data_IF_701556680387
#
_entry.id   IF_701556680387
#
_cell.length_a   1.000
_cell.length_b   1.000
_cell.length_c   1.000
_cell.angle_alpha   90.00
_cell.angle_beta   90.00
_cell.angle_gamma   90.00
#
_symmetry.space_group_name_H-M   'P 1'
#
loop_
_entity.id
_entity.type
_entity.pdbx_description
1 polymer ?
#
# COMPACT_ATOMS: atom_id res chain seq x y z
N UNK A 1 45.47 -52.01 26.49
CA UNK A 1 43.95 -51.03 26.90
C UNK A 1 44.54 -49.77 25.90
N UNK A 2 43.76 -50.01 24.64
CA UNK A 2 43.94 -48.65 23.98
C UNK A 2 42.86 -47.98 24.14
N UNK A 3 43.62 -46.13 24.13
CA UNK A 3 42.48 -45.25 24.40
C UNK A 3 41.95 -45.06 23.41
N UNK A 4 41.08 -45.07 22.96
CA UNK A 4 40.14 -44.69 21.27
C UNK A 4 39.65 -43.44 22.33
N UNK A 5 40.59 -42.12 21.45
CA UNK A 5 40.11 -40.82 21.73
C UNK A 5 38.89 -40.46 20.63
N UNK A 6 37.84 -40.49 21.25
CA UNK A 6 36.80 -40.08 20.08
C UNK A 6 37.28 -38.59 19.32
N UNK A 7 37.51 -38.52 18.45
CA UNK A 7 37.63 -37.59 17.47
C UNK A 7 36.42 -37.12 17.75
N UNK A 8 36.02 -35.81 18.76
CA UNK A 8 34.95 -35.33 17.69
C UNK A 8 35.43 -34.40 16.74
N UNK A 9 34.28 -34.44 15.44
CA UNK A 9 34.29 -34.07 14.00
C UNK A 9 33.58 -32.70 14.60
N UNK A 10 34.63 -31.41 14.36
CA UNK A 10 33.90 -30.12 14.21
C UNK A 10 32.81 -30.40 13.16
N UNK A 11 31.40 -30.34 13.37
CA UNK A 11 30.49 -30.23 12.53
C UNK A 11 30.84 -29.03 11.97
N UNK A 12 31.03 -28.46 11.06
CA UNK A 12 30.79 -27.32 10.60
C UNK A 12 29.95 -26.68 9.83
N UNK A 13 29.06 -25.39 10.69
CA UNK A 13 27.83 -25.63 10.15
C UNK A 13 27.40 -23.88 9.79
N UNK A 14 26.53 -23.31 8.97
CA UNK A 14 26.15 -22.29 8.29
C UNK A 14 25.41 -21.65 9.50
N UNK A 15 25.27 -20.59 9.61
CA UNK A 15 24.19 -19.92 10.68
C UNK A 15 23.65 -18.99 9.75
N UNK A 16 21.99 -18.95 10.11
CA UNK A 16 21.05 -17.90 9.32
C UNK A 16 20.14 -17.06 10.65
N UNK A 17 19.42 -16.37 10.17
CA UNK A 17 18.66 -15.55 10.97
C UNK A 17 17.72 -14.83 10.80
N UNK A 18 16.09 -16.08 11.36
CA UNK A 18 14.99 -15.83 10.44
C UNK A 18 14.23 -14.92 11.57
N UNK A 19 13.53 -13.48 10.46
CA UNK A 19 12.44 -12.68 11.28
C UNK A 19 11.11 -13.60 11.74
N UNK A 20 10.83 -14.00 13.03
CA UNK A 20 9.55 -14.55 13.59
C UNK A 20 8.92 -13.73 14.71
N UNK A 21 7.75 -13.46 14.49
CA UNK A 21 7.08 -12.40 15.65
C UNK A 21 7.73 -11.30 15.56
N UNK A 22 8.18 -11.11 16.85
CA UNK A 22 8.99 -10.00 17.27
C UNK A 22 10.30 -10.09 17.61
N UNK A 23 10.70 -11.39 17.48
CA UNK A 23 12.38 -11.84 17.81
C UNK A 23 13.05 -12.28 16.11
N UNK A 24 14.22 -13.25 16.14
CA UNK A 24 14.62 -13.51 15.35
C UNK A 24 14.90 -15.45 16.07
N UNK A 25 14.77 -16.35 15.13
CA UNK A 25 14.87 -17.56 15.15
C UNK A 25 16.45 -17.76 14.61
N UNK A 26 17.24 -18.83 14.82
CA UNK A 26 18.32 -19.25 14.89
C UNK A 26 18.54 -20.57 14.06
N UNK A 27 18.42 -20.22 12.36
CA UNK A 27 18.57 -21.63 11.85
C UNK A 27 20.19 -21.98 11.30
N UNK A 28 20.41 -23.68 12.06
CA UNK A 28 21.39 -24.18 11.75
C UNK A 28 21.64 -25.35 10.93
N UNK A 29 22.24 -25.03 9.87
CA UNK A 29 22.56 -25.96 8.77
C UNK A 29 23.65 -26.28 8.40
N UNK A 30 24.06 -27.32 8.57
CA UNK A 30 24.88 -28.72 7.97
C UNK A 30 25.99 -27.58 7.05
N UNK A 31 27.01 -27.14 6.64
CA UNK A 31 27.82 -26.84 5.88
C UNK A 31 28.28 -27.75 4.77
N UNK A 32 28.23 -28.54 4.83
CA UNK A 32 28.20 -30.04 3.98
C UNK A 32 26.58 -30.08 2.94
N UNK A 33 26.05 -29.05 2.91
CA UNK A 33 24.60 -28.80 2.36
C UNK A 33 24.40 -27.35 1.33
N UNK A 34 24.60 -27.46 0.36
CA UNK A 34 24.72 -26.26 -0.42
C UNK A 34 23.57 -25.16 -0.08
N UNK A 35 24.04 -24.21 0.45
CA UNK A 35 22.89 -22.71 0.94
C UNK A 35 23.50 -21.47 0.29
N UNK A 36 22.13 -21.29 -0.35
CA UNK A 36 22.20 -20.10 -1.05
C UNK A 36 21.62 -19.06 -0.15
N UNK A 37 21.46 -18.16 -0.17
CA UNK A 37 20.86 -16.40 0.55
C UNK A 37 20.70 -15.38 -0.54
N UNK A 38 19.07 -15.58 -0.85
CA UNK A 38 18.41 -14.84 -1.62
C UNK A 38 18.01 -13.36 -1.09
N UNK A 39 18.17 -12.79 -1.30
CA UNK A 39 18.02 -11.03 0.05
C UNK A 39 18.08 -10.13 -1.43
N UNK A 40 17.21 -9.24 -1.29
CA UNK A 40 16.81 -7.78 -1.75
C UNK A 40 18.01 -7.04 -1.81
N UNK A 41 18.50 -6.17 -3.14
CA UNK A 41 19.45 -5.93 -2.83
C UNK A 41 19.15 -4.81 -2.23
N UNK A 42 20.66 -4.24 -1.44
CA UNK A 42 20.67 -3.30 -0.24
C UNK A 42 20.38 -2.58 -0.35
N UNK A 43 19.21 -1.25 -0.12
CA UNK A 43 19.16 0.18 -0.79
C UNK A 43 19.88 1.02 0.23
N UNK A 44 20.37 2.27 0.09
CA UNK A 44 20.71 3.11 1.02
C UNK A 44 19.80 4.14 1.22
N UNK A 45 18.89 4.17 2.24
CA UNK A 45 18.36 5.40 2.93
C UNK A 45 18.23 6.30 2.59
N UNK A 46 17.06 7.14 2.04
CA UNK A 46 17.18 8.78 2.02
C UNK A 46 17.91 9.45 3.28
N UNK A 47 19.04 10.46 2.70
CA UNK A 47 19.60 11.10 3.79
C UNK A 47 18.46 12.44 4.51
N UNK A 48 17.08 12.80 4.05
CA UNK A 48 16.61 13.60 4.41
C UNK A 48 15.00 13.13 3.98
N UNK A 49 14.48 12.09 4.61
CA UNK A 49 12.96 11.76 3.72
C UNK A 49 11.90 12.60 4.20
N UNK A 50 12.57 13.94 4.91
CA UNK A 50 10.77 14.14 5.07
C UNK A 50 11.24 15.62 3.55
N UNK A 51 12.09 16.40 3.42
CA UNK A 51 12.65 17.15 2.48
C UNK A 51 12.38 16.05 1.11
N UNK A 52 12.59 14.85 0.63
CA UNK A 52 12.23 13.78 -0.48
C UNK A 52 10.88 14.32 -0.76
N UNK A 53 10.26 13.94 0.52
CA UNK A 53 8.55 13.73 0.10
C UNK A 53 7.98 15.21 -0.38
N UNK A 54 8.37 16.28 0.33
CA UNK A 54 8.17 17.81 -0.24
C UNK A 54 8.71 18.04 -1.57
N UNK A 55 9.42 17.36 -2.27
CA UNK A 55 10.36 17.24 -3.31
C UNK A 55 9.13 16.62 -4.47
N UNK A 56 8.90 15.55 -4.05
CA UNK A 56 8.20 14.40 -5.04
C UNK A 56 6.95 14.89 -5.18
N UNK A 57 6.46 15.87 -3.84
CA UNK A 57 5.26 16.29 -3.72
C UNK A 57 5.47 17.90 -5.10
N UNK A 58 6.15 18.57 -4.93
CA UNK A 58 6.87 19.57 -5.86
C UNK A 58 7.08 19.45 -7.24
N UNK A 59 7.46 18.03 -7.58
CA UNK A 59 7.62 17.31 -8.75
C UNK A 59 7.35 16.14 -9.34
N UNK A 60 5.85 16.18 -9.21
CA UNK A 60 4.96 14.98 -9.50
C UNK A 60 5.73 14.48 -10.94
N UNK A 61 5.92 13.03 -10.85
CA UNK A 61 5.88 12.43 -12.32
C UNK A 61 4.36 12.51 -12.74
N UNK A 62 4.79 13.17 -14.32
CA UNK A 62 3.77 13.49 -15.22
C UNK A 62 3.60 14.78 -15.39
N UNK A 63 2.87 15.32 -15.89
CA UNK A 63 2.10 16.61 -16.30
C UNK A 63 0.85 17.51 -15.26
N UNK A 64 0.86 16.45 -13.84
CA UNK A 64 -0.45 17.10 -13.05
C UNK A 64 0.13 17.41 -11.83
N UNK A 65 -0.27 18.25 -11.18
CA UNK A 65 -0.02 19.17 -10.29
C UNK A 65 -1.51 19.24 -9.30
N UNK A 66 -0.88 19.62 -7.86
CA UNK A 66 -1.99 20.08 -7.02
C UNK A 66 -2.65 20.69 -7.42
N UNK A 67 -1.88 22.30 -8.21
CA UNK A 67 -2.40 23.33 -8.22
C UNK A 67 -3.08 23.23 -9.81
N UNK A 68 -3.18 22.36 -10.22
CA UNK A 68 -4.46 22.10 -11.24
C UNK A 68 -5.81 21.96 -10.95
N UNK A 69 -6.31 21.76 -9.72
CA UNK A 69 -7.09 21.33 -8.81
C UNK A 69 -7.54 22.47 -7.57
N UNK A 70 -7.23 23.60 -7.92
CA UNK A 70 -7.77 24.72 -7.08
C UNK A 70 -8.98 25.18 -7.21
N UNK A 71 -9.87 24.55 -7.78
CA UNK A 71 -11.50 24.19 -8.20
C UNK A 71 -12.25 23.66 -7.02
N UNK A 72 -11.45 22.55 -7.08
CA UNK A 72 -11.68 21.10 -6.37
C UNK A 72 -12.86 21.60 -4.87
N UNK A 73 -14.26 21.69 -4.65
CA UNK A 73 -14.61 21.79 -3.38
C UNK A 73 -14.60 20.74 -2.44
N UNK A 74 -13.91 19.59 -2.23
CA UNK A 74 -13.68 18.64 -1.30
C UNK A 74 -12.39 17.71 -1.89
N UNK A 75 -11.66 17.11 -0.85
CA UNK A 75 -10.33 16.38 -1.07
C UNK A 75 -11.11 14.81 -0.83
N UNK A 76 -10.65 13.81 -1.15
CA UNK A 76 -10.88 12.49 -0.59
C UNK A 76 -9.17 11.67 -1.14
N UNK A 77 -8.80 11.36 0.59
CA UNK A 77 -7.30 10.83 0.40
C UNK A 77 -7.92 8.99 1.31
N UNK A 78 -7.32 8.34 -0.18
CA UNK A 78 -7.54 7.18 0.19
C UNK A 78 -6.29 6.40 1.20
N UNK A 79 -5.97 6.31 2.34
CA UNK A 79 -4.55 5.69 2.53
C UNK A 79 -4.70 4.48 3.13
N UNK A 80 -3.53 3.67 3.13
CA UNK A 80 -3.06 2.10 3.43
C UNK A 80 -3.87 2.16 5.32
N UNK A 81 -4.55 0.72 5.20
CA UNK A 81 -4.99 0.50 6.71
C UNK A 81 -3.31 -0.16 7.36
N UNK A 82 -4.01 -0.57 9.11
CA UNK A 82 -3.02 -1.15 9.70
C UNK A 82 -2.08 -2.64 10.03
N UNK A 83 -2.32 -3.12 8.35
CA UNK A 83 -1.65 -3.79 7.85
C UNK A 83 -0.22 -3.87 6.92
N UNK A 84 0.12 -2.65 6.53
CA UNK A 84 0.72 -1.94 5.90
C UNK A 84 1.67 -1.56 6.99
N UNK A 85 3.11 -1.64 6.81
CA UNK A 85 4.26 -0.64 7.16
C UNK A 85 3.41 1.17 7.56
N UNK A 86 4.08 1.80 7.86
CA UNK A 86 3.89 3.26 7.95
C UNK A 86 5.12 3.95 7.70
N UNK A 87 5.35 4.51 6.42
CA UNK A 87 6.59 4.89 6.69
C UNK A 87 6.69 6.84 7.40
N UNK A 88 8.09 6.48 7.94
CA UNK A 88 8.43 7.65 8.91
C UNK A 88 9.37 8.43 8.20
N UNK A 89 9.24 9.78 8.16
CA UNK A 89 7.78 10.53 8.13
C UNK A 89 6.79 9.84 7.50
N UNK A 90 5.36 10.48 8.33
CA UNK A 90 4.36 9.90 7.16
C UNK A 90 3.85 10.85 6.15
N UNK A 91 3.89 10.41 5.06
CA UNK A 91 3.69 11.58 3.78
C UNK A 91 2.55 12.04 4.04
N UNK A 92 1.71 11.20 4.70
CA UNK A 92 0.13 12.18 5.03
C UNK A 92 0.51 13.24 4.71
N UNK A 93 1.57 13.41 6.21
CA UNK A 93 1.37 15.07 7.16
C UNK A 93 1.91 16.21 5.88
N UNK A 94 2.87 15.65 5.07
CA UNK A 94 3.43 16.68 4.23
C UNK A 94 2.77 17.19 3.14
N UNK A 95 1.51 16.21 2.34
CA UNK A 95 0.67 15.99 1.38
C UNK A 95 -0.72 17.09 2.13
N UNK A 96 -1.11 17.36 3.51
CA UNK A 96 -2.19 18.13 4.27
C UNK A 96 -1.57 19.06 3.97
N UNK A 97 -0.51 19.16 4.64
CA UNK A 97 0.07 21.18 4.68
C UNK A 97 -0.04 21.39 3.06
N UNK A 98 0.64 20.93 2.38
CA UNK A 98 0.46 21.30 0.92
C UNK A 98 -0.79 21.40 0.34
N UNK A 99 -1.80 20.90 0.57
CA UNK A 99 -3.42 20.81 0.31
C UNK A 99 -3.73 22.63 1.00
N UNK A 100 -3.51 22.23 2.36
CA UNK A 100 -3.63 24.05 3.34
C UNK A 100 -3.03 24.33 2.90
N UNK A 101 -1.85 24.75 2.44
CA UNK A 101 -1.03 25.88 1.55
C UNK A 101 -1.67 26.44 0.41
N UNK A 102 -2.53 25.74 -0.46
CA UNK A 102 -3.14 25.78 -1.64
C UNK A 102 -4.48 26.02 -1.09
N UNK A 103 -4.80 26.43 -0.28
CA UNK A 103 -6.21 26.86 0.88
C UNK A 103 -7.65 26.29 0.59
N UNK A 104 -6.87 24.50 0.53
CA UNK A 104 -8.30 23.45 0.87
C UNK A 104 -8.33 23.72 2.59
N UNK A 105 -9.51 24.00 3.09
CA UNK A 105 -9.72 23.90 4.19
C UNK A 105 -10.13 22.53 4.90
N UNK A 106 -9.76 22.26 5.86
CA UNK A 106 -9.61 21.05 6.46
C UNK A 106 -10.97 20.23 6.58
N UNK A 107 -12.10 20.88 6.85
CA UNK A 107 -13.17 20.64 6.78
C UNK A 107 -13.94 19.78 5.48
N UNK A 108 -12.53 19.80 4.19
CA UNK A 108 -13.48 19.96 2.67
C UNK A 108 -12.44 18.34 2.59
N UNK A 109 -11.11 18.21 3.99
CA UNK A 109 -10.37 16.76 3.30
C UNK A 109 -11.20 15.68 4.30
N UNK A 110 -11.16 14.58 3.01
CA UNK A 110 -11.83 12.89 4.03
C UNK A 110 -10.37 12.26 4.00
N UNK A 111 -10.00 11.62 5.16
CA UNK A 111 -9.41 10.74 4.84
C UNK A 111 -9.91 8.76 5.22
N UNK A 112 -9.55 8.54 3.74
CA UNK A 112 -10.19 6.99 3.67
C UNK A 112 -9.49 6.15 4.11
N UNK A 113 -9.60 4.91 5.40
CA UNK A 113 -9.39 4.17 5.12
C UNK A 113 -9.20 2.81 4.34
N UNK A 114 -8.06 2.45 3.77
CA UNK A 114 -8.86 1.45 2.26
C UNK A 114 -8.09 -0.10 3.08
N UNK A 115 -8.99 -0.88 3.62
CA UNK A 115 -9.06 -2.28 4.29
C UNK A 115 -8.91 -3.21 3.10
N UNK A 116 -9.66 -2.90 1.92
CA UNK A 116 -10.60 -4.32 1.18
C UNK A 116 -11.22 -5.18 1.79
N UNK A 117 -11.34 -6.25 1.75
CA UNK A 117 -11.50 -7.29 2.71
C UNK A 117 -10.90 -7.74 3.58
N UNK A 118 -10.36 -6.79 4.26
CA UNK A 118 -9.95 -6.27 5.74
C UNK A 118 -10.91 -6.41 6.98
N UNK A 119 -10.48 -6.49 8.14
CA UNK A 119 -11.67 -5.74 8.82
C UNK A 119 -11.45 -4.63 9.12
N UNK A 120 -12.41 -3.91 8.88
CA UNK A 120 -12.55 -2.40 9.21
C UNK A 120 -11.83 -1.81 10.17
N UNK A 121 -10.97 -0.75 10.34
CA UNK A 121 -10.18 -0.32 11.63
C UNK A 121 -11.15 0.35 12.74
N UNK A 122 -11.00 0.43 13.91
CA UNK A 122 -12.01 0.69 15.04
C UNK A 122 -11.07 2.46 15.46
N UNK A 123 -11.71 2.92 15.82
CA UNK A 123 -11.47 4.69 15.78
C UNK A 123 -10.21 4.66 17.05
N UNK A 124 -10.04 3.92 17.60
CA UNK A 124 -9.27 3.93 19.10
C UNK A 124 -7.73 3.77 18.55
N UNK A 125 -7.95 2.77 17.07
CA UNK A 125 -6.47 2.35 16.32
C UNK A 125 -6.20 2.99 15.27
N UNK A 126 -6.60 4.47 15.57
CA UNK A 126 -6.46 5.74 14.14
C UNK A 126 -4.89 6.50 14.51
N UNK A 127 -4.89 6.41 15.67
CA UNK A 127 -3.22 6.43 16.46
C UNK A 127 -2.17 5.27 16.10
N UNK A 128 -2.37 4.11 15.55
CA UNK A 128 -1.14 3.34 14.86
C UNK A 128 -0.98 3.91 14.09
N UNK A 129 -1.74 4.39 12.73
CA UNK A 129 -1.20 4.55 11.17
C UNK A 129 -1.11 6.22 11.68
N UNK A 130 -1.65 7.31 11.90
CA UNK A 130 -1.92 8.39 11.69
C UNK A 130 -1.47 9.00 13.14
N UNK A 131 -0.56 10.46 12.99
CA UNK A 131 -0.09 11.35 14.03
C UNK A 131 -1.76 11.59 14.81
N UNK A 132 -1.89 11.87 16.34
CA UNK A 132 -2.53 12.42 16.89
C UNK A 132 -3.23 13.74 16.15
N UNK A 133 -2.77 14.41 16.54
CA UNK A 133 -3.34 15.99 15.54
C UNK A 133 -3.85 15.62 14.23
N UNK A 134 -3.58 14.80 13.42
CA UNK A 134 -4.12 14.14 11.91
C UNK A 134 -6.03 13.74 12.15
N UNK A 135 -5.81 12.53 13.67
CA UNK A 135 -7.15 12.26 14.33
C UNK A 135 -7.99 13.40 14.87
N UNK A 136 -7.79 14.30 15.62
CA UNK A 136 -8.56 15.15 16.29
C UNK A 136 -8.93 16.13 14.86
N UNK A 137 -8.22 16.30 14.19
CA UNK A 137 -8.49 17.74 13.03
C UNK A 137 -9.56 17.57 11.68
N UNK A 138 -8.66 16.00 11.40
CA UNK A 138 -9.58 15.45 9.79
C UNK A 138 -10.77 14.55 9.97
N UNK A 139 -11.41 14.65 8.84
CA UNK A 139 -12.53 13.55 8.79
C UNK A 139 -12.29 11.93 7.99
N UNK A 140 -11.53 10.90 9.19
CA UNK A 140 -11.46 10.19 8.63
C UNK A 140 -12.68 8.57 8.35
N UNK A 141 -12.45 7.93 7.68
CA UNK A 141 -13.66 6.90 6.91
C UNK A 141 -13.33 5.86 6.93
N UNK A 142 -13.64 4.89 7.66
CA UNK A 142 -13.33 3.48 7.55
C UNK A 142 -14.32 2.90 6.34
N UNK A 143 -13.18 2.24 5.41
CA UNK A 143 -14.26 1.42 4.19
C UNK A 143 -14.70 0.03 4.97
N UNK A 144 -15.80 -0.53 4.82
CA UNK A 144 -16.48 -1.96 5.09
C UNK A 144 -16.65 -2.24 3.57
N UNK A 145 -16.08 -3.66 2.98
CA UNK A 145 -16.49 -3.76 1.30
C UNK A 145 -17.60 -4.20 1.57
N UNK A 146 -18.65 -4.91 2.93
CA UNK A 146 -19.93 -5.37 2.48
C UNK A 146 -20.37 -4.44 2.92
N UNK A 147 -20.28 -3.25 3.62
CA UNK A 147 -21.39 -2.63 4.50
C UNK A 147 -21.12 -1.17 3.97
N UNK A 148 -20.14 -0.48 3.30
CA UNK A 148 -20.03 0.58 2.82
C UNK A 148 -21.17 1.12 2.00
N UNK A 149 -21.45 2.29 1.44
CA UNK A 149 -21.70 2.80 0.68
C UNK A 149 -21.41 3.02 -0.71
N UNK A 150 -21.76 2.39 -1.81
CA UNK A 150 -20.93 1.40 -3.09
C UNK A 150 -21.91 2.67 -4.57
N UNK A 151 -21.05 3.26 -5.15
CA UNK A 151 -21.24 3.93 -6.54
C UNK A 151 -21.46 2.37 -7.72
N UNK A 152 -21.88 2.37 -8.58
CA UNK A 152 -21.23 1.58 -9.62
C UNK A 152 -21.29 2.52 -10.80
N UNK A 153 -20.25 1.70 -11.26
CA UNK A 153 -19.40 2.72 -12.30
C UNK A 153 -19.03 1.42 -13.51
N UNK A 154 -20.05 0.57 -13.49
CA UNK A 154 -20.01 -0.11 -14.96
C UNK A 154 -19.14 -1.35 -14.41
N UNK A 155 -18.45 -1.95 -15.86
CA UNK A 155 -17.80 -3.24 -15.39
C UNK A 155 -16.75 -2.59 -16.43
N UNK A 156 -15.20 -3.91 -15.86
CA UNK A 156 -14.38 -3.47 -16.53
C UNK A 156 -13.88 -4.55 -17.95
N UNK A 157 -13.44 -4.45 -18.65
CA UNK A 157 -12.77 -4.95 -20.34
C UNK A 157 -12.93 -6.75 -19.60
N UNK A 158 -12.71 -7.03 -18.50
CA UNK A 158 -12.60 -8.48 -18.22
C UNK A 158 -14.33 -9.01 -17.67
N UNK A 159 -15.46 -8.12 -17.34
CA UNK A 159 -16.40 -7.94 -16.69
C UNK A 159 -16.91 -7.96 -15.52
N UNK A 160 -15.62 -7.63 -14.83
CA UNK A 160 -15.51 -7.17 -13.45
C UNK A 160 -16.69 -6.06 -13.04
N UNK A 161 -17.55 -5.97 -12.21
CA UNK A 161 -18.67 -5.15 -11.65
C UNK A 161 -17.36 -3.61 -10.77
N UNK A 162 -17.77 -2.45 -11.13
CA UNK A 162 -17.51 -1.98 -10.40
C UNK A 162 -17.95 -1.12 -9.16
N UNK A 163 -17.77 -1.38 -8.02
CA UNK A 163 -18.35 -0.94 -6.85
C UNK A 163 -17.54 -0.22 -6.12
N UNK A 164 -17.23 0.83 -5.80
CA UNK A 164 -16.96 1.54 -4.98
C UNK A 164 -17.54 2.60 -3.96
N UNK A 165 -16.71 2.50 -2.68
CA UNK A 165 -16.98 3.77 -1.96
C UNK A 165 -17.30 5.16 -2.68
N UNK A 166 -18.71 5.20 -2.16
CA UNK A 166 -19.73 6.71 -3.12
C UNK A 166 -18.72 7.68 -2.24
N UNK A 167 -18.78 7.67 -1.07
CA UNK A 167 -18.15 8.87 -0.53
C UNK A 167 -16.87 9.53 -0.69
N UNK A 168 -16.13 8.46 -1.32
CA UNK A 168 -14.33 8.65 -1.43
C UNK A 168 -15.05 8.86 -2.96
N UNK A 169 -15.81 8.71 -3.87
CA UNK A 169 -15.99 8.44 -5.39
C UNK A 169 -16.57 10.06 -5.65
N UNK A 170 -17.52 10.35 -4.35
CA UNK A 170 -18.06 11.96 -4.66
C UNK A 170 -17.04 13.30 -4.60
N UNK A 171 -15.90 12.80 -3.69
CA UNK A 171 -14.75 13.76 -3.34
C UNK A 171 -14.40 14.72 -5.02
N UNK A 172 -14.11 15.57 -5.35
CA UNK A 172 -13.92 16.46 -6.70
C UNK A 172 -12.58 15.71 -7.05
N UNK A 173 -11.25 16.26 -6.17
CA UNK A 173 -10.19 15.90 -6.00
C UNK A 173 -9.80 14.76 -5.08
N UNK A 174 -9.33 13.26 -5.92
CA UNK A 174 -9.27 12.17 -5.18
C UNK A 174 -7.82 11.27 -5.49
N UNK A 175 -7.56 11.81 -4.14
CA UNK A 175 -5.93 11.17 -4.08
C UNK A 175 -5.58 9.78 -3.32
N UNK A 176 -4.56 9.33 -3.84
CA UNK A 176 -4.04 7.87 -3.07
C UNK A 176 -3.10 7.98 -2.70
N UNK A 177 -2.29 7.47 -1.36
CA UNK A 177 -1.42 7.49 -0.71
C UNK A 177 -1.00 6.19 0.12
N UNK A 178 0.06 5.79 -0.52
CA UNK A 178 0.16 4.04 0.20
C UNK A 178 1.59 3.75 -0.43
N UNK A 179 1.99 2.32 0.11
CA UNK A 179 3.61 1.47 -0.12
C UNK A 179 3.37 1.12 -1.50
N UNK A 180 4.76 1.32 -2.23
CA UNK A 180 4.89 0.58 -3.45
C UNK A 180 5.82 -1.18 -2.96
N UNK A 181 5.31 -2.33 -2.94
CA UNK A 181 6.28 -3.21 -2.71
C UNK A 181 5.46 -4.52 -3.36
N UNK A 182 6.83 -5.32 -3.93
CA UNK A 182 5.92 -6.50 -4.28
C UNK A 182 5.22 -6.98 -3.85
N UNK A 183 4.17 -7.88 -4.80
CA UNK A 183 3.00 -8.05 -4.57
C UNK A 183 2.68 -9.63 -5.06
N UNK A 184 2.85 -10.42 -4.14
CA UNK A 184 2.67 -12.35 -4.97
C UNK A 184 1.74 -12.58 -5.93
N UNK A 185 1.01 -11.90 -6.25
CA UNK A 185 -0.13 -12.06 -7.54
C UNK A 185 -0.60 -10.78 -8.40
N UNK A 186 -0.33 -9.36 -8.08
CA UNK A 186 -0.82 -8.19 -8.78
C UNK A 186 0.53 -7.38 -9.16
N UNK A 187 1.80 -8.07 -9.23
CA UNK A 187 2.94 -7.15 -9.58
C UNK A 187 3.18 -6.72 -8.45
N UNK A 188 2.81 -5.44 -8.10
CA UNK A 188 3.04 -4.27 -7.41
C UNK A 188 1.83 -4.25 -6.19
N UNK A 189 2.14 -3.74 -5.15
CA UNK A 189 0.88 -2.78 -3.98
C UNK A 189 1.01 -1.15 -4.78
N UNK A 190 0.64 -0.51 -3.80
CA UNK A 190 0.28 1.17 -4.11
C UNK A 190 -0.15 1.68 -5.74
N UNK A 191 0.19 2.72 -5.76
CA UNK A 191 -0.50 3.63 -6.73
C UNK A 191 -2.11 3.45 -6.71
N UNK A 192 -3.14 3.11 -7.65
CA UNK A 192 -4.79 3.47 -8.07
C UNK A 192 -4.92 2.35 -6.99
N UNK A 193 -4.39 1.16 -6.48
CA UNK A 193 -4.63 -0.18 -5.92
C UNK A 193 -5.06 0.85 -4.25
N UNK A 194 -4.55 1.05 -3.61
CA UNK A 194 -4.97 2.10 -2.76
C UNK A 194 -6.45 2.10 -2.37
N UNK A 195 -7.08 2.52 -3.66
CA UNK A 195 -8.55 2.84 -3.62
C UNK A 195 -9.40 1.63 -4.70
N UNK A 196 -8.81 1.46 -5.69
CA UNK A 196 -9.16 0.43 -6.63
C UNK A 196 -9.70 -1.01 -5.90
N UNK A 197 -9.04 -1.48 -4.81
CA UNK A 197 -9.24 -2.65 -4.63
C UNK A 197 -9.25 -1.88 -2.60
N UNK A 198 -8.79 -1.53 -2.43
CA UNK A 198 -8.51 -0.80 -0.91
C UNK A 198 -10.20 -0.34 -0.78
N UNK A 199 -11.03 0.52 -1.25
CA UNK A 199 -12.00 1.15 -1.30
C UNK A 199 -12.77 0.35 -2.25
N UNK A 200 -13.39 -0.44 -2.91
CA UNK A 200 -14.30 -1.39 -3.50
C UNK A 200 -14.71 -2.33 -2.54
N UNK A 201 -15.99 -2.50 -3.16
CA UNK A 201 -17.01 -3.80 -2.47
C UNK A 201 -16.18 -4.98 -2.73
N UNK A 202 -16.88 -5.91 -1.93
CA UNK A 202 -16.04 -7.19 -2.10
C UNK A 202 -16.87 -7.63 -3.49
N UNK A 203 -18.08 -7.82 -3.89
CA UNK A 203 -17.83 -8.49 -5.53
C UNK A 203 -16.82 -7.76 -6.20
N UNK A 204 -16.31 -6.40 -6.78
CA UNK A 204 -15.31 -6.52 -7.12
C UNK A 204 -14.00 -6.73 -6.81
N UNK A 205 -13.43 -6.90 -5.59
CA UNK A 205 -12.07 -7.42 -4.98
C UNK A 205 -12.43 -9.28 -5.47
N UNK A 206 -13.43 -9.75 -5.29
CA UNK A 206 -13.66 -11.34 -5.30
C UNK A 206 -13.12 -11.86 -6.81
N UNK A 207 -13.90 -10.83 -8.07
CA UNK A 207 -14.18 -10.99 -9.45
C UNK A 207 -12.69 -10.85 -9.83
N UNK A 208 -12.07 -9.62 -9.56
CA UNK A 208 -10.24 -9.58 -9.88
C UNK A 208 -9.72 -10.45 -9.16
N UNK A 209 -9.69 -10.78 -8.03
CA UNK A 209 -9.10 -11.94 -7.39
C UNK A 209 -9.25 -13.14 -7.95
N UNK A 210 -10.24 -13.43 -8.62
CA UNK A 210 -10.36 -14.59 -9.10
C UNK A 210 -9.67 -14.80 -10.59
N UNK A 211 -8.68 -14.26 -10.56
CA UNK A 211 -7.64 -14.16 -12.13
C UNK A 211 -6.46 -14.92 -11.13
N UNK A 212 -6.12 -14.35 -9.97
CA UNK A 212 -5.28 -15.15 -9.11
C UNK A 212 -4.20 -16.69 -9.61
N UNK A 213 -4.80 -17.31 -10.75
CA UNK A 213 -4.22 -18.47 -10.92
C UNK A 213 -3.54 -18.14 -12.23
N UNK A 214 -4.25 -16.88 -12.97
CA UNK A 214 -3.29 -16.67 -13.98
C UNK A 214 -1.71 -17.02 -14.18
N UNK A 215 -1.33 -17.38 -15.59
CA UNK A 215 0.21 -17.72 -15.35
C UNK A 215 1.26 -16.28 -15.12
N UNK A 216 0.36 -15.12 -15.73
CA UNK A 216 0.93 -13.55 -15.54
C UNK A 216 0.78 -13.25 -14.07
N UNK A 217 -0.18 -13.56 -13.45
CA UNK A 217 -0.26 -12.89 -12.29
C UNK A 217 0.75 -13.53 -11.27
N UNK A 218 2.18 -13.09 -11.48
CA UNK A 218 3.16 -12.67 -10.13
C UNK A 218 3.80 -11.69 -9.97
N UNK A 219 4.15 -11.63 -9.02
CA UNK A 219 4.92 -10.70 -8.30
C UNK A 219 5.97 -10.14 -9.16
N UNK A 220 6.29 -8.84 -9.47
CA UNK A 220 7.14 -7.86 -9.85
C UNK A 220 6.30 -7.74 -11.61
N UNK A 221 5.66 -8.13 -12.14
CA UNK A 221 5.13 -8.26 -13.19
C UNK A 221 3.98 -7.07 -13.05
N UNK A 222 4.11 -5.96 -13.84
CA UNK A 222 3.01 -5.12 -13.97
C UNK A 222 2.32 -4.90 -15.29
N UNK A 223 2.63 -4.83 -16.70
CA UNK A 223 2.27 -4.71 -17.77
C UNK A 223 1.43 -5.63 -18.46
N UNK A 224 2.24 -6.77 -18.53
CA UNK A 224 1.40 -8.51 -18.82
C UNK A 224 0.29 -8.82 -17.56
N UNK A 225 0.20 -8.36 -16.14
CA UNK A 225 0.26 -8.78 -15.48
C UNK A 225 -2.07 -8.42 -15.48
N UNK A 226 -2.26 -9.58 -15.73
CA UNK A 226 -4.39 -9.12 -15.84
C UNK A 226 -4.80 -8.24 -14.99
N UNK A 227 -4.39 -8.75 -13.55
CA UNK A 227 -5.46 -8.43 -12.39
C UNK A 227 -4.77 -6.67 -12.24
N UNK A 228 -3.63 -6.50 -12.25
CA UNK A 228 -3.06 -5.08 -11.89
C UNK A 228 -3.34 -4.59 -13.40
N UNK A 229 -3.47 -4.71 -14.78
CA UNK A 229 -3.82 -4.12 -15.64
C UNK A 229 -4.97 -3.54 -15.40
N UNK A 230 -6.48 -4.69 -14.93
CA UNK A 230 -7.72 -4.24 -14.53
C UNK A 230 -7.80 -3.40 -13.40
N UNK A 231 -6.48 -3.58 -12.32
CA UNK A 231 -6.67 -2.46 -11.07
C UNK A 231 -6.24 -1.07 -11.79
N UNK A 232 -5.91 -0.93 -12.70
CA UNK A 232 -5.68 0.47 -13.31
C UNK A 232 -6.98 0.59 -14.51
N UNK A 233 -7.63 0.08 -15.01
CA UNK A 233 -8.84 0.44 -15.62
C UNK A 233 -9.70 0.81 -14.24
N UNK A 234 -9.44 0.46 -13.60
CA UNK A 234 -10.47 0.11 -12.44
C UNK A 234 -10.64 1.90 -11.54
N UNK A 235 -9.22 1.96 -11.50
CA UNK A 235 -8.73 3.22 -10.78
C UNK A 235 -8.88 4.55 -11.87
N UNK A 236 -8.47 4.48 -13.68
CA UNK A 236 -9.43 5.47 -14.50
C UNK A 236 -10.55 5.69 -14.54
N UNK A 237 -11.85 4.76 -14.27
CA UNK A 237 -12.80 5.22 -13.88
C UNK A 237 -13.52 5.64 -12.39
N UNK A 238 -12.72 5.27 -11.92
CA UNK A 238 -12.68 6.30 -10.31
C UNK A 238 -12.16 7.58 -10.65
N UNK A 239 -11.41 7.92 -11.51
CA UNK A 239 -10.45 9.39 -11.73
C UNK A 239 -10.18 9.54 -10.83
N UNK A 240 -9.11 8.72 -10.18
CA UNK A 240 -7.80 8.73 -9.26
C UNK A 240 -7.37 10.37 -10.12
N UNK A 241 -6.95 11.25 -9.10
CA UNK A 241 -6.25 12.23 -9.83
C UNK A 241 -4.37 12.43 -9.59
N UNK A 242 -4.39 11.99 -8.30
CA UNK A 242 -3.04 12.15 -7.79
C UNK A 242 -2.51 10.70 -7.12
N UNK A 243 -1.37 10.25 -7.31
CA UNK A 243 -1.11 9.11 -6.37
C UNK A 243 0.26 9.99 -5.64
N UNK A 244 0.69 9.61 -4.55
CA UNK A 244 1.94 9.90 -3.57
C UNK A 244 2.54 8.50 -2.92
N UNK A 245 3.89 7.94 -3.38
CA UNK A 245 3.95 6.40 -3.71
C UNK A 245 5.08 6.50 -2.35
N UNK A 246 5.03 5.65 -1.43
CA UNK A 246 6.17 5.14 -0.92
C UNK A 246 7.22 3.89 -0.77
N UNK A 247 8.41 3.93 -1.21
CA UNK A 247 9.25 2.39 -0.79
C UNK A 247 10.00 2.69 0.18
N UNK A 248 9.69 1.66 0.99
CA UNK A 248 11.16 1.37 2.33
C UNK A 248 11.92 0.45 2.26
#
# INVERSE_FOLDING_TARGET
MGNRILETKSITVNKFSLPYGKSYLELIIDSKLYTESILPNPTKPLEDPELAIKQALNHPLGNVRLNDFLSASSVGIAINDKTRPVPHPNPVISLLQQLEDLGFEQKSIKLFISSGTHKSMAKDEFENILPKSIVENYKIITHNCDDSPMVDLGKTKFNTPIKINRDFHSCDLKITVGNIEPHHFMGFSGGVKTAAIGLAGRETITHNHAMLTHDSAQSGIYHRNPLRQEIEEIGQKIKIDFCLGSVL
#
